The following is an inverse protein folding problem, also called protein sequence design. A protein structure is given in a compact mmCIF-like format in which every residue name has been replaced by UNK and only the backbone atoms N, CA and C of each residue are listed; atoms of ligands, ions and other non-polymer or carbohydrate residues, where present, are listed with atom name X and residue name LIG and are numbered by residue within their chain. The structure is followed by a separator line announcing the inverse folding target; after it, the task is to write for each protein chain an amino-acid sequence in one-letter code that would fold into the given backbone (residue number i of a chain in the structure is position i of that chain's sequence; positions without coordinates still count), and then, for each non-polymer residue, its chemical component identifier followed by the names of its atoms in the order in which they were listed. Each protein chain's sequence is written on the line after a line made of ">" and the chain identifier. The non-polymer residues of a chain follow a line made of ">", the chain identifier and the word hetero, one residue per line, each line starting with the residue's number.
data_IF_511531835325
#
_entry.id   IF_511531835325
#
_cell.length_a   1.000
_cell.length_b   1.000
_cell.length_c   1.000
_cell.angle_alpha   90.00
_cell.angle_beta   90.00
_cell.angle_gamma   90.00
#
_symmetry.space_group_name_H-M   'P 1'
#
loop_
_entity.id
_entity.type
_entity.pdbx_description
1 polymer ?
#
# COMPACT_ATOMS: atom_id res chain seq x y z
N UNK A 1 34.77 -5.01 -41.72
CA UNK A 1 35.34 -6.11 -40.52
C UNK A 1 34.60 -6.13 -39.47
N UNK A 2 33.70 -5.53 -38.98
CA UNK A 2 32.76 -5.97 -38.09
C UNK A 2 31.49 -7.13 -38.22
N UNK A 3 31.19 -7.12 -39.65
CA UNK A 3 29.87 -8.00 -39.44
C UNK A 3 29.97 -9.72 -39.93
N UNK A 4 31.45 -9.89 -40.10
CA UNK A 4 32.11 -11.28 -40.27
C UNK A 4 32.10 -11.72 -38.93
N UNK A 5 32.00 -11.12 -37.58
CA UNK A 5 32.43 -11.58 -36.42
C UNK A 5 30.90 -11.64 -36.33
N UNK A 6 30.00 -10.57 -36.28
CA UNK A 6 28.73 -11.22 -35.90
C UNK A 6 27.62 -12.37 -36.65
N UNK A 7 28.15 -12.52 -38.11
CA UNK A 7 27.57 -13.87 -38.62
C UNK A 7 28.38 -15.19 -38.66
N UNK A 8 29.69 -15.21 -37.65
CA UNK A 8 30.51 -16.43 -37.34
C UNK A 8 29.69 -16.89 -35.83
N UNK A 9 29.06 -15.59 -35.25
CA UNK A 9 28.57 -15.98 -33.74
C UNK A 9 26.97 -16.24 -34.31
N UNK A 10 26.64 -16.07 -35.56
CA UNK A 10 25.24 -16.52 -36.05
C UNK A 10 24.92 -17.94 -36.25
N UNK A 11 26.29 -18.19 -37.34
CA UNK A 11 26.91 -19.54 -37.73
C UNK A 11 27.47 -20.40 -36.89
N UNK A 12 27.14 -20.33 -35.44
CA UNK A 12 27.67 -21.12 -34.28
C UNK A 12 29.19 -21.80 -34.19
N UNK A 13 29.69 -21.20 -35.24
CA UNK A 13 31.31 -21.15 -35.20
C UNK A 13 32.07 -21.62 -33.77
N UNK A 14 31.00 -20.44 -32.66
CA UNK A 14 31.73 -20.68 -31.35
C UNK A 14 31.50 -21.84 -30.80
N UNK A 15 30.61 -22.73 -31.48
CA UNK A 15 30.14 -23.84 -30.67
C UNK A 15 31.28 -25.06 -31.35
N UNK A 16 31.71 -25.06 -31.97
CA UNK A 16 32.43 -26.16 -33.06
C UNK A 16 34.15 -25.82 -33.04
N UNK A 17 34.66 -24.40 -32.85
CA UNK A 17 36.05 -23.92 -32.60
C UNK A 17 36.55 -24.87 -31.47
N UNK A 18 37.76 -25.08 -31.37
CA UNK A 18 38.34 -25.81 -30.28
C UNK A 18 38.23 -25.30 -28.55
N UNK A 19 37.86 -24.53 -28.87
CA UNK A 19 37.02 -24.16 -27.04
C UNK A 19 35.59 -24.43 -27.05
N UNK A 20 34.76 -24.98 -27.72
CA UNK A 20 33.47 -25.46 -27.16
C UNK A 20 33.24 -26.18 -26.44
N UNK A 21 33.78 -26.57 -25.45
CA UNK A 21 33.52 -27.34 -24.50
C UNK A 21 33.48 -25.96 -23.09
N UNK A 22 33.67 -24.54 -23.11
CA UNK A 22 33.62 -23.08 -22.49
C UNK A 22 32.52 -22.52 -22.86
N UNK A 23 31.76 -22.89 -23.99
CA UNK A 23 31.39 -22.42 -24.78
C UNK A 23 29.60 -22.59 -24.63
N UNK A 24 29.44 -24.15 -24.22
CA UNK A 24 28.85 -24.95 -24.17
C UNK A 24 28.18 -24.42 -22.83
N UNK A 25 29.11 -24.78 -22.02
CA UNK A 25 28.78 -23.72 -20.13
C UNK A 25 28.39 -22.65 -20.00
N UNK A 26 28.49 -21.74 -21.02
CA UNK A 26 28.54 -20.28 -21.08
C UNK A 26 26.81 -20.09 -21.89
N UNK A 27 26.31 -21.23 -22.82
CA UNK A 27 24.93 -21.01 -23.19
C UNK A 27 23.90 -22.06 -22.26
N UNK A 28 24.72 -23.13 -21.09
CA UNK A 28 23.57 -23.32 -20.24
C UNK A 28 23.29 -22.42 -19.36
N UNK A 29 24.69 -21.54 -19.05
CA UNK A 29 24.44 -20.52 -18.02
C UNK A 29 23.28 -19.22 -18.89
N UNK A 30 24.06 -18.66 -19.71
CA UNK A 30 22.50 -17.82 -20.22
C UNK A 30 21.30 -18.44 -20.14
N UNK A 31 20.71 -19.52 -20.37
CA UNK A 31 19.11 -20.29 -20.14
C UNK A 31 19.35 -20.66 -18.85
N UNK A 32 19.92 -20.82 -18.35
CA UNK A 32 19.24 -20.98 -16.73
C UNK A 32 19.17 -19.06 -16.17
N UNK A 33 20.14 -18.23 -16.54
CA UNK A 33 20.00 -17.24 -16.31
C UNK A 33 18.52 -16.45 -16.85
N UNK A 34 18.14 -16.39 -18.31
CA UNK A 34 17.24 -16.42 -18.43
C UNK A 34 15.98 -16.74 -17.86
N UNK A 35 16.23 -18.12 -17.47
CA UNK A 35 14.79 -19.45 -16.84
C UNK A 35 14.51 -17.84 -15.56
N UNK A 36 15.67 -18.29 -14.57
CA UNK A 36 15.69 -17.17 -13.63
C UNK A 36 14.71 -15.70 -13.55
N UNK A 37 15.65 -15.09 -14.38
CA UNK A 37 14.98 -13.95 -15.11
C UNK A 37 13.29 -13.57 -15.29
N UNK A 38 12.56 -14.79 -16.22
CA UNK A 38 11.39 -15.22 -16.23
C UNK A 38 10.63 -15.60 -14.83
N UNK A 39 11.40 -16.13 -14.16
CA UNK A 39 10.61 -16.51 -12.52
C UNK A 39 10.73 -15.79 -11.71
N UNK A 40 11.95 -14.66 -11.57
CA UNK A 40 11.74 -13.15 -10.79
C UNK A 40 10.61 -12.90 -11.23
N UNK A 41 10.18 -12.08 -12.34
CA UNK A 41 9.03 -10.97 -12.70
C UNK A 41 7.97 -11.85 -12.39
N UNK A 42 7.66 -12.96 -12.75
CA UNK A 42 6.24 -13.58 -12.11
C UNK A 42 6.05 -13.27 -10.51
N UNK A 43 7.15 -13.70 -9.93
CA UNK A 43 6.82 -13.39 -8.18
C UNK A 43 6.73 -11.79 -8.41
N UNK A 44 7.61 -10.97 -9.02
CA UNK A 44 7.15 -9.57 -9.01
C UNK A 44 6.00 -9.18 -9.13
N UNK A 45 5.09 -9.50 -10.38
CA UNK A 45 3.77 -9.19 -10.60
C UNK A 45 2.82 -9.76 -9.68
N UNK A 46 2.68 -11.44 -9.15
CA UNK A 46 1.98 -11.40 -7.83
C UNK A 46 1.81 -10.67 -6.67
N UNK A 47 3.01 -10.76 -6.21
CA UNK A 47 3.22 -9.61 -4.90
C UNK A 47 2.46 -8.32 -5.53
N UNK A 48 2.68 -7.64 -6.47
CA UNK A 48 2.24 -6.36 -6.66
C UNK A 48 0.74 -6.43 -6.98
N UNK A 49 -0.21 -7.41 -7.42
CA UNK A 49 -1.39 -7.79 -7.45
C UNK A 49 -1.81 -7.85 -5.91
N UNK A 50 -1.18 -8.71 -5.07
CA UNK A 50 -1.59 -9.09 -3.64
C UNK A 50 -1.33 -7.65 -2.77
N UNK A 51 -0.37 -6.50 -3.39
CA UNK A 51 -0.30 -5.46 -2.80
C UNK A 51 -1.52 -4.23 -3.23
N UNK A 52 -1.42 -4.69 -4.06
CA UNK A 52 -3.01 -4.03 -4.82
C UNK A 52 -4.30 -4.57 -3.43
N UNK A 53 -4.52 -6.00 -3.42
CA UNK A 53 -6.00 -5.78 -2.77
C UNK A 53 -5.53 -5.74 -1.36
N UNK A 54 -4.32 -5.65 -0.82
CA UNK A 54 -4.09 -5.34 0.86
C UNK A 54 -4.40 -3.83 0.50
N UNK A 55 -4.17 -3.29 -0.01
CA UNK A 55 -4.16 -1.22 0.19
C UNK A 55 -5.65 -1.16 -0.28
N UNK A 56 -6.60 -1.53 -1.24
CA UNK A 56 -7.51 -1.61 -0.84
C UNK A 56 -8.53 -1.86 0.36
N UNK A 57 -7.88 -3.00 1.11
CA UNK A 57 -8.41 -3.55 2.12
C UNK A 57 -7.98 -2.22 3.67
N UNK A 58 -7.09 -2.04 2.98
CA UNK A 58 -6.57 -0.84 4.22
C UNK A 58 -7.58 0.50 3.78
N UNK A 59 -7.72 0.69 2.75
CA UNK A 59 -8.78 2.33 2.04
C UNK A 59 -9.80 1.91 2.77
N UNK A 60 -10.51 0.62 2.62
CA UNK A 60 -12.03 0.86 3.29
C UNK A 60 -12.11 0.32 4.47
N UNK A 61 -10.85 0.01 5.50
CA UNK A 61 -10.96 0.50 6.54
C UNK A 61 -10.99 1.75 7.57
N UNK A 62 -9.94 2.52 6.57
CA UNK A 62 -10.01 3.76 7.14
C UNK A 62 -10.92 4.40 6.50
N UNK A 63 -11.78 4.28 5.16
CA UNK A 63 -13.05 5.22 4.73
C UNK A 63 -14.31 4.97 6.47
N UNK A 64 -14.62 3.62 6.69
CA UNK A 64 -15.48 3.16 7.50
C UNK A 64 -15.19 3.78 9.20
N UNK A 65 -13.44 3.84 9.77
CA UNK A 65 -13.32 4.69 10.85
C UNK A 65 -13.70 6.09 10.14
N UNK A 66 -13.77 7.18 9.27
CA UNK A 66 -14.05 8.27 9.34
C UNK A 66 -15.65 8.35 9.02
N UNK A 67 -16.00 7.37 8.66
CA UNK A 67 -17.44 7.10 8.83
C UNK A 67 -18.46 7.13 10.06
N UNK A 68 -17.28 6.13 10.91
CA UNK A 68 -18.23 6.24 12.39
C UNK A 68 -17.74 7.57 13.01
N UNK A 69 -16.49 8.24 13.16
CA UNK A 69 -16.17 9.68 13.53
C UNK A 69 -17.15 10.27 13.24
N UNK A 70 -18.04 10.50 12.07
CA UNK A 70 -18.79 11.47 11.08
C UNK A 70 -19.54 11.49 11.86
N UNK A 71 -20.35 10.01 12.05
CA UNK A 71 -21.79 9.88 12.75
C UNK A 71 -21.64 10.40 14.47
N UNK A 72 -20.66 9.85 15.28
CA UNK A 72 -20.84 10.32 16.13
C UNK A 72 -20.69 12.13 16.29
N UNK A 73 -19.40 12.54 15.82
CA UNK A 73 -19.74 13.86 15.49
C UNK A 73 -21.10 14.69 14.86
N UNK A 74 -21.71 13.99 14.31
CA UNK A 74 -23.53 14.64 14.20
C UNK A 74 -24.25 14.41 14.91
N UNK A 75 -24.11 13.15 16.26
CA UNK A 75 -24.76 13.56 17.24
C UNK A 75 -24.78 14.29 18.50
N UNK A 76 -23.25 14.66 18.53
CA UNK A 76 -23.00 15.42 19.24
C UNK A 76 -23.16 16.99 18.66
N UNK A 77 -23.98 17.27 17.59
CA UNK A 77 -24.22 18.48 16.92
C UNK A 77 -25.25 19.05 17.95
N UNK A 78 -24.29 20.44 18.77
CA UNK A 78 -25.36 21.23 19.61
C UNK A 78 -27.34 21.35 19.22
N UNK A 79 -27.16 21.71 17.51
CA UNK A 79 -28.72 21.78 16.93
C UNK A 79 -29.37 20.52 17.20
N UNK A 80 -28.43 19.53 17.37
CA UNK A 80 -29.51 18.27 17.37
C UNK A 80 -29.55 18.34 18.82
N UNK A 81 -28.31 18.12 19.52
CA UNK A 81 -29.05 18.04 21.13
C UNK A 81 -30.06 19.03 21.48
N UNK A 82 -30.24 20.09 21.33
CA UNK A 82 -30.79 20.77 21.76
C UNK A 82 -32.30 20.50 21.30
N UNK A 83 -32.47 20.01 20.09
CA UNK A 83 -33.93 19.70 19.38
C UNK A 83 -34.11 18.67 20.41
N UNK A 84 -33.41 17.36 20.70
CA UNK A 84 -33.82 16.48 20.99
C UNK A 84 -33.77 16.42 22.74
N UNK A 85 -33.61 17.56 23.74
CA UNK A 85 -33.50 17.56 25.00
C UNK A 85 -34.51 18.66 25.04
N UNK A 86 -35.23 19.43 23.99
CA UNK A 86 -36.39 20.13 24.20
C UNK A 86 -37.61 20.04 24.93
N UNK A 87 -38.04 18.55 24.23
CA UNK A 87 -39.25 18.21 25.02
C UNK A 87 -39.22 17.67 26.44
N UNK A 88 -37.40 17.72 27.26
CA UNK A 88 -37.86 17.11 28.45
C UNK A 88 -37.41 18.39 29.18
N UNK A 89 -37.56 19.83 29.17
CA UNK A 89 -37.20 20.92 29.78
C UNK A 89 -36.02 21.30 29.65
N UNK A 90 -34.54 20.67 29.07
CA UNK A 90 -33.30 21.18 29.25
C UNK A 90 -32.94 21.63 27.82
N UNK A 91 -32.55 23.22 28.25
CA UNK A 91 -32.10 24.43 27.68
C UNK A 91 -29.90 24.42 28.13
N UNK A 92 -29.98 25.10 26.80
CA UNK A 92 -28.09 25.61 26.83
C UNK A 92 -28.57 26.79 28.62
N UNK A 93 -28.05 26.96 28.80
CA UNK A 93 -28.06 27.66 30.42
C UNK A 93 -27.92 29.27 29.55
N UNK A 94 -28.12 30.15 29.65
CA UNK A 94 -27.45 31.82 28.84
C UNK A 94 -26.97 32.56 29.71
N UNK A 95 -26.63 31.74 31.07
CA UNK A 95 -25.25 32.25 31.99
C UNK A 95 -24.08 31.12 32.33
N UNK A 96 -23.39 31.51 32.41
CA UNK A 96 -22.27 30.17 32.46
C UNK A 96 -22.20 30.11 34.25
N UNK A 97 -22.06 28.98 34.90
CA UNK A 97 -22.13 28.47 36.10
C UNK A 97 -21.21 29.20 36.78
N UNK A 98 -21.33 29.89 38.05
CA UNK A 98 -20.50 30.22 38.48
C UNK A 98 -19.49 29.56 39.21
N UNK A 99 -18.03 29.99 39.33
CA UNK A 99 -17.26 29.00 39.83
C UNK A 99 -16.94 29.17 41.14
N UNK A 100 -17.55 28.56 42.38
CA UNK A 100 -17.37 28.46 43.93
C UNK A 100 -16.24 27.86 43.97
N UNK A 101 -15.25 28.97 44.67
CA UNK A 101 -14.04 28.82 45.27
C UNK A 101 -14.36 28.65 46.77
N UNK A 102 -14.05 27.59 47.10
CA UNK A 102 -14.05 27.35 48.88
C UNK A 102 -12.65 27.83 48.87
N UNK A 103 -12.92 28.88 49.82
CA UNK A 103 -11.25 29.50 50.92
C UNK A 103 -11.43 29.26 52.22
N UNK A 104 -10.51 27.95 52.11
CA UNK A 104 -10.51 27.43 54.07
C UNK A 104 -9.37 28.73 54.48
N UNK A 105 -10.12 29.56 55.40
CA UNK A 105 -9.73 30.25 55.79
C UNK A 105 -8.44 29.62 57.02
N UNK A 106 -7.05 30.06 57.15
CA UNK A 106 -6.33 29.26 58.41
C UNK A 106 -7.09 29.59 60.06
#
# INVERSE_FOLDING_TARGET
>A
MVKEGLLDILKGNFLVSDEASKNWRFLLFASVLAALMIASSHQADKKVHHIADLTQQVKTLKSTQVKHKREIQQLLLESRLKEELAPIGLGVPEQPPAKIQIVSQP
#
